data_IF_355098158366
#
_entry.id   IF_355098158366
#
_cell.length_a   1.000
_cell.length_b   1.000
_cell.length_c   1.000
_cell.angle_alpha   90.00
_cell.angle_beta   90.00
_cell.angle_gamma   90.00
#
_symmetry.space_group_name_H-M   'P 1'
#
loop_
_entity.id
_entity.type
_entity.pdbx_description
1 polymer ?
#
# COMPACT_ATOMS: atom_id res chain seq x y z
N UNK A 1 25.10 51.57 -14.41
CA UNK A 1 25.76 50.60 -13.42
C UNK A 1 24.82 49.68 -12.80
N UNK A 2 23.53 50.54 -12.39
CA UNK A 2 22.35 50.02 -11.59
C UNK A 2 21.54 48.71 -12.27
N UNK A 3 21.22 49.39 -13.71
CA UNK A 3 20.71 48.29 -14.46
C UNK A 3 21.58 47.26 -15.03
N UNK A 4 22.75 46.78 -15.26
CA UNK A 4 23.09 45.89 -15.25
C UNK A 4 23.55 44.69 -14.61
N UNK A 5 23.45 45.39 -13.71
CA UNK A 5 23.30 44.54 -12.07
C UNK A 5 21.43 44.32 -12.07
N UNK A 6 20.77 44.86 -12.15
CA UNK A 6 19.84 44.28 -12.23
C UNK A 6 19.53 43.27 -13.03
N UNK A 7 19.81 43.40 -14.05
CA UNK A 7 19.80 42.34 -15.19
C UNK A 7 20.53 41.03 -14.54
N UNK A 8 21.49 40.97 -14.49
CA UNK A 8 22.64 40.27 -13.82
C UNK A 8 22.17 39.66 -12.82
N UNK A 9 21.45 40.22 -11.56
CA UNK A 9 20.45 39.67 -10.72
C UNK A 9 19.17 39.25 -10.79
N UNK A 10 18.52 39.57 -12.06
CA UNK A 10 17.42 38.78 -12.74
C UNK A 10 17.74 37.64 -13.36
N UNK A 11 18.38 37.73 -14.06
CA UNK A 11 19.46 36.47 -15.20
C UNK A 11 19.64 35.52 -13.99
N UNK A 12 20.31 35.90 -12.81
CA UNK A 12 20.52 34.81 -12.07
C UNK A 12 19.55 34.06 -11.38
N UNK A 13 18.39 35.20 -11.07
CA UNK A 13 17.32 34.64 -10.28
C UNK A 13 16.37 33.62 -11.41
N UNK A 14 16.42 33.62 -12.63
CA UNK A 14 15.85 33.22 -13.43
C UNK A 14 16.69 31.68 -13.70
N UNK A 15 18.41 31.72 -13.74
CA UNK A 15 19.06 30.58 -14.16
C UNK A 15 19.13 29.94 -12.49
N UNK A 16 18.75 30.19 -11.72
CA UNK A 16 18.78 29.67 -10.42
C UNK A 16 17.16 28.93 -10.33
N UNK A 17 16.02 29.27 -10.57
CA UNK A 17 14.96 28.77 -10.18
C UNK A 17 15.19 28.17 -11.79
N UNK A 18 15.63 27.96 -13.13
CA UNK A 18 15.41 27.22 -14.02
C UNK A 18 16.40 26.04 -13.82
N UNK A 19 17.31 26.29 -12.96
CA UNK A 19 18.45 25.17 -12.77
C UNK A 19 18.08 23.88 -11.72
N UNK A 20 16.72 25.06 -10.87
CA UNK A 20 17.13 24.19 -9.40
C UNK A 20 15.39 23.28 -10.06
N UNK A 21 14.85 24.04 -11.06
CA UNK A 21 13.84 22.96 -11.87
C UNK A 21 14.70 22.14 -12.40
N UNK A 22 15.51 21.74 -13.13
CA UNK A 22 16.05 20.79 -13.82
C UNK A 22 16.61 20.01 -13.14
N UNK A 23 17.06 20.29 -11.91
CA UNK A 23 18.20 19.66 -10.81
C UNK A 23 17.19 18.70 -10.24
N UNK A 24 15.92 19.53 -10.10
CA UNK A 24 14.75 18.76 -9.20
C UNK A 24 13.99 17.69 -10.08
N UNK A 25 13.63 18.18 -11.40
CA UNK A 25 13.54 17.01 -12.15
C UNK A 25 13.91 15.88 -12.75
N UNK A 26 15.54 16.05 -12.61
CA UNK A 26 16.19 14.70 -12.58
C UNK A 26 16.19 13.73 -11.84
N UNK A 27 16.01 14.33 -10.11
CA UNK A 27 15.81 13.92 -9.21
C UNK A 27 14.63 13.21 -9.12
N UNK A 28 13.59 13.42 -9.44
CA UNK A 28 12.35 13.28 -9.70
C UNK A 28 12.14 11.60 -10.83
N UNK A 29 13.09 11.33 -11.95
CA UNK A 29 13.01 10.33 -12.75
C UNK A 29 14.28 9.80 -12.20
N UNK A 30 15.16 10.18 -10.86
CA UNK A 30 15.94 8.86 -10.30
C UNK A 30 15.42 8.07 -9.64
N UNK A 31 13.96 8.28 -8.93
CA UNK A 31 13.27 8.06 -8.18
C UNK A 31 12.69 6.56 -8.66
N UNK A 32 13.53 5.01 -8.36
CA UNK A 32 12.51 4.18 -8.73
C UNK A 32 11.74 3.87 -7.90
N UNK A 33 10.43 4.00 -8.89
CA UNK A 33 9.31 4.30 -8.63
C UNK A 33 8.70 2.52 -8.13
N UNK A 34 9.46 1.91 -7.70
CA UNK A 34 9.44 0.78 -6.82
C UNK A 34 8.94 1.24 -5.09
N UNK A 35 7.87 1.12 -5.11
CA UNK A 35 7.49 0.77 -3.62
C UNK A 35 6.78 -0.24 -3.59
N UNK A 36 7.45 -1.24 -3.12
CA UNK A 36 7.22 -1.85 -2.82
C UNK A 36 5.78 -2.79 -2.46
N UNK A 37 4.78 -3.19 -2.69
CA UNK A 37 3.90 -3.17 -1.97
C UNK A 37 3.54 -3.73 -0.63
N UNK A 38 3.49 -2.95 0.65
CA UNK A 38 3.90 -3.05 1.88
C UNK A 38 2.66 -3.28 2.33
N UNK A 39 1.44 -3.26 1.48
CA UNK A 39 0.08 -3.63 2.38
C UNK A 39 -0.90 -4.65 1.44
N UNK A 40 -1.37 -5.37 1.83
CA UNK A 40 -2.39 -6.26 1.04
C UNK A 40 -3.67 -5.55 0.98
N UNK A 41 -4.81 -5.54 -0.35
CA UNK A 41 -5.47 -5.10 -0.47
C UNK A 41 -6.41 -5.61 0.21
N UNK A 42 -7.79 -5.41 -0.02
CA UNK A 42 -9.07 -5.97 0.76
C UNK A 42 -9.21 -7.64 0.97
N UNK A 43 -9.01 -8.11 2.68
CA UNK A 43 -9.22 -9.56 2.87
C UNK A 43 -9.98 -10.22 1.69
N UNK A 44 -9.66 -11.36 1.73
CA UNK A 44 -10.73 -12.56 0.59
C UNK A 44 -12.07 -12.66 1.33
N UNK A 45 -13.14 -12.51 0.41
CA UNK A 45 -14.03 -12.73 0.88
C UNK A 45 -14.78 -14.23 0.88
N UNK A 46 -15.55 -14.76 2.01
CA UNK A 46 -15.64 -16.51 2.09
C UNK A 46 -17.17 -16.65 1.99
N UNK A 47 -17.39 -18.10 1.63
CA UNK A 47 -18.38 -18.15 1.71
C UNK A 47 -19.24 -18.79 2.68
N UNK A 48 -20.49 -18.03 3.36
CA UNK A 48 -20.97 -18.70 4.52
C UNK A 48 -19.89 -17.97 5.43
N UNK A 49 -19.61 -17.04 5.34
CA UNK A 49 -19.31 -16.23 6.63
C UNK A 49 -18.69 -14.74 6.42
N UNK A 50 -17.90 -14.45 7.13
CA UNK A 50 -17.45 -13.41 6.76
C UNK A 50 -16.03 -12.12 7.58
N UNK A 51 -15.71 -11.20 6.83
CA UNK A 51 -14.15 -10.84 7.71
C UNK A 51 -14.70 -10.01 8.64
N UNK A 52 -13.91 -10.38 10.15
CA UNK A 52 -14.08 -9.00 10.98
C UNK A 52 -13.28 -8.24 10.87
N UNK A 53 -14.04 -6.77 10.53
CA UNK A 53 -12.98 -5.72 10.47
C UNK A 53 -13.34 -4.94 10.86
N UNK A 54 -12.01 -4.07 11.73
CA UNK A 54 -12.49 -2.76 12.77
C UNK A 54 -12.90 -1.61 11.81
N UNK A 55 -12.19 -1.35 10.44
CA UNK A 55 -12.72 -0.14 9.69
C UNK A 55 -12.96 -0.85 8.18
N UNK A 56 -13.69 0.66 7.48
CA UNK A 56 -13.73 -0.29 5.96
C UNK A 56 -12.44 0.49 5.24
N UNK A 57 -11.16 0.11 5.83
CA UNK A 57 -9.85 0.49 4.92
C UNK A 57 -9.62 -0.51 4.07
N UNK A 58 -9.33 -0.01 2.89
CA UNK A 58 -8.75 -0.96 1.72
C UNK A 58 -7.54 -1.18 1.19
N UNK A 59 -6.84 -1.08 2.35
CA UNK A 59 -4.86 -1.32 2.44
C UNK A 59 -4.57 -1.84 3.63
N UNK A 60 -4.39 -3.00 3.68
CA UNK A 60 -3.76 -4.05 5.33
C UNK A 60 -2.58 -3.80 5.30
N UNK A 61 -1.52 -2.80 6.34
CA UNK A 61 -0.27 -3.15 6.26
C UNK A 61 -0.21 -4.95 6.54
N UNK A 62 1.21 -4.97 5.95
CA UNK A 62 2.28 -6.61 6.20
C UNK A 62 2.11 -6.97 7.95
N UNK A 63 1.64 -7.83 8.07
CA UNK A 63 1.84 -8.42 9.72
C UNK A 63 -0.04 -7.43 10.07
N UNK A 64 -0.63 -7.15 9.59
CA UNK A 64 -2.19 -7.19 9.65
C UNK A 64 -2.82 -9.06 10.35
N UNK A 65 -3.54 -8.92 11.06
CA UNK A 65 -4.38 -9.98 11.16
C UNK A 65 -5.96 -9.87 10.54
N UNK A 66 -7.14 -10.53 10.14
CA UNK A 66 -8.06 -9.97 9.46
C UNK A 66 -8.73 -11.51 10.78
N UNK A 67 -9.69 -11.51 12.10
CA UNK A 67 -10.56 -12.55 12.00
C UNK A 67 -11.86 -12.83 11.04
N UNK A 68 -12.44 -14.06 10.98
CA UNK A 68 -13.50 -14.77 9.97
C UNK A 68 -14.44 -14.85 11.00
N UNK A 69 -15.87 -15.01 11.01
CA UNK A 69 -16.95 -15.39 11.58
C UNK A 69 -17.60 -16.33 9.98
N UNK A 70 -17.95 -17.56 11.04
CA UNK A 70 -18.67 -18.29 9.91
C UNK A 70 -20.13 -18.00 10.82
N UNK A 71 -21.33 -18.26 9.34
CA UNK A 71 -22.64 -18.08 9.90
C UNK A 71 -23.39 -19.26 10.96
N UNK A 72 -24.86 -18.99 10.69
CA UNK A 72 -24.80 -20.51 12.21
C UNK A 72 -25.17 -21.40 11.26
N UNK A 73 -24.94 -22.60 11.96
CA UNK A 73 -24.84 -23.87 11.22
C UNK A 73 -23.28 -23.96 10.05
N UNK A 74 -22.37 -23.11 10.29
CA UNK A 74 -21.32 -23.73 9.63
C UNK A 74 -19.90 -23.31 10.66
N UNK A 75 -19.07 -24.69 10.28
CA UNK A 75 -17.77 -24.53 11.03
C UNK A 75 -16.39 -24.04 10.08
N UNK A 76 -15.14 -23.79 10.69
CA UNK A 76 -14.27 -24.01 9.54
C UNK A 76 -13.73 -25.06 9.17
N UNK A 77 -13.87 -25.42 8.25
CA UNK A 77 -13.09 -26.54 7.38
C UNK A 77 -11.37 -26.47 8.07
N UNK A 78 -10.92 -25.04 7.29
CA UNK A 78 -9.11 -25.00 7.88
C UNK A 78 -8.75 -25.50 9.51
N UNK A 79 -8.81 -26.83 9.67
CA UNK A 79 -7.91 -26.84 11.35
C UNK A 79 -6.72 -25.87 11.17
N UNK A 80 -7.59 -25.54 12.75
CA UNK A 80 -6.56 -23.82 13.42
C UNK A 80 -6.69 -22.38 13.09
N UNK A 81 -7.12 -22.22 11.92
CA UNK A 81 -6.69 -20.64 11.72
C UNK A 81 -8.33 -19.92 11.32
N UNK A 82 -9.11 -19.45 12.35
CA UNK A 82 -10.23 -18.22 12.12
C UNK A 82 -9.83 -17.23 11.60
N UNK A 83 -8.17 -16.40 10.85
CA UNK A 83 -7.54 -15.78 10.77
C UNK A 83 -6.81 -15.71 9.69
N UNK A 84 -6.86 -14.49 8.74
CA UNK A 84 -6.03 -14.25 7.52
C UNK A 84 -5.00 -13.33 8.13
N UNK A 85 -3.54 -13.49 7.91
CA UNK A 85 -2.58 -12.41 7.76
C UNK A 85 -2.43 -11.95 6.60
N UNK A 86 -1.74 -10.66 6.88
CA UNK A 86 -1.08 -10.06 5.65
C UNK A 86 0.33 -10.51 5.42
N UNK A 87 0.95 -11.17 4.76
CA UNK A 87 2.48 -11.73 4.47
C UNK A 87 2.75 -10.75 3.38
N UNK A 88 4.19 -10.71 3.07
CA UNK A 88 5.17 -10.40 1.97
C UNK A 88 5.90 -11.22 2.25
N UNK A 89 5.90 -11.30 0.66
CA UNK A 89 7.14 -12.30 0.14
C UNK A 89 7.91 -11.37 -1.63
N UNK A 90 9.18 -10.96 -1.16
CA UNK A 90 10.52 -10.59 -1.64
C UNK A 90 9.54 -9.17 -3.23
N UNK A 91 8.39 -8.51 -2.82
CA UNK A 91 7.98 -7.44 -3.09
C UNK A 91 6.42 -7.73 -3.37
N UNK A 92 6.06 -8.49 -2.77
CA UNK A 92 4.53 -9.01 -3.12
C UNK A 92 4.02 -9.22 -1.83
N UNK A 93 2.77 -8.64 -1.80
CA UNK A 93 1.66 -8.69 -0.57
C UNK A 93 0.41 -10.03 -0.29
N UNK A 94 0.50 -10.68 0.29
CA UNK A 94 -0.73 -11.64 0.27
C UNK A 94 -1.24 -11.82 1.52
N UNK A 95 -2.61 -12.45 1.66
CA UNK A 95 -3.15 -13.23 2.95
C UNK A 95 -3.28 -14.46 2.56
N UNK A 96 -2.55 -14.81 3.96
CA UNK A 96 -2.29 -16.18 4.55
C UNK A 96 -3.29 -16.42 5.51
N UNK A 97 -4.20 -17.67 5.38
CA UNK A 97 -4.60 -18.43 4.00
C UNK A 97 -4.93 -18.01 3.16
N UNK A 98 -4.40 -17.95 1.96
CA UNK A 98 -5.46 -18.00 0.74
C UNK A 98 -6.32 -18.35 0.27
N UNK A 99 -6.93 -19.73 1.34
CA UNK A 99 -8.45 -20.38 1.33
C UNK A 99 -8.91 -20.18 2.94
N UNK A 100 -10.50 -19.49 2.60
CA UNK A 100 -10.59 -19.99 3.91
C UNK A 100 -12.29 -20.23 3.70
N UNK A 101 -12.33 -21.33 4.30
CA UNK A 101 -13.74 -21.58 4.17
C UNK A 101 -14.91 -22.09 5.53
N UNK A 102 -15.75 -21.95 4.89
CA UNK A 102 -16.97 -22.57 6.28
C UNK A 102 -17.99 -23.56 5.57
N UNK A 103 -17.74 -24.64 6.43
CA UNK A 103 -18.68 -26.06 5.92
C UNK A 103 -19.42 -25.92 7.12
N UNK A 104 -20.51 -26.63 6.34
CA UNK A 104 -21.92 -26.87 7.14
C UNK A 104 -21.64 -28.11 8.32
N UNK A 105 -21.93 -28.33 9.28
CA UNK A 105 -21.65 -29.25 10.38
C UNK A 105 -22.80 -30.51 10.03
#
# INVERSE_FOLDING_TARGET
>A
MCLYLFFYYFKMMIILRSVIYFNVAFIFLAIPTTIADQFCGKPPDIKNGEALLETFHTDFPVGTNVGYRCFDGYILNTIGNSYAVCLNDNETSFWQPAVISCVNV
#
